data_IF_538223270114
#
_entry.id   IF_538223270114
#
_cell.length_a   1.000
_cell.length_b   1.000
_cell.length_c   1.000
_cell.angle_alpha   90.00
_cell.angle_beta   90.00
_cell.angle_gamma   90.00
#
_symmetry.space_group_name_H-M   'P 1'
#
loop_
_entity.id
_entity.type
_entity.pdbx_description
1 polymer ?
#
# COMPACT_ATOMS: atom_id res chain seq x y z
N UNK A 1 14.13 22.86 -1.95
CA UNK A 1 12.64 23.26 -1.47
C UNK A 1 13.32 23.91 -0.11
N UNK A 2 12.86 25.30 0.10
CA UNK A 2 13.04 25.87 1.39
C UNK A 2 12.22 25.84 1.96
N UNK A 3 12.28 25.05 3.16
CA UNK A 3 11.22 25.21 4.44
C UNK A 3 11.63 26.55 4.94
N UNK A 4 10.54 27.80 5.17
CA UNK A 4 11.21 28.44 5.66
C UNK A 4 11.19 28.49 7.71
N UNK A 5 12.47 28.76 8.07
CA UNK A 5 12.56 28.80 9.64
C UNK A 5 11.56 29.08 10.29
N UNK A 6 10.41 29.69 10.15
CA UNK A 6 9.73 29.76 10.52
C UNK A 6 8.18 28.98 11.02
N UNK A 7 8.79 27.54 9.75
CA UNK A 7 7.93 26.31 9.92
C UNK A 7 8.56 25.35 10.91
N UNK A 8 9.96 25.72 10.93
CA UNK A 8 10.52 24.35 12.36
C UNK A 8 10.42 25.44 13.73
N UNK A 9 10.00 25.89 13.65
CA UNK A 9 9.55 26.37 15.30
C UNK A 9 8.11 25.68 15.44
N UNK A 10 7.62 25.55 14.59
CA UNK A 10 5.97 24.79 14.89
C UNK A 10 6.06 23.29 15.55
N UNK A 11 7.19 22.17 14.93
CA UNK A 11 8.25 21.30 15.13
C UNK A 11 8.98 21.17 16.65
N UNK A 12 8.91 21.69 17.07
CA UNK A 12 9.94 22.16 18.05
C UNK A 12 9.05 21.46 19.75
N UNK A 13 8.95 20.31 20.47
CA UNK A 13 8.35 19.69 21.25
C UNK A 13 6.84 19.21 20.46
N UNK A 14 6.52 19.03 19.47
CA UNK A 14 5.74 17.72 18.57
C UNK A 14 6.07 16.40 19.34
N UNK A 15 4.79 16.34 20.06
CA UNK A 15 4.63 14.48 20.55
C UNK A 15 4.32 13.76 19.29
N UNK A 16 5.00 12.80 19.08
CA UNK A 16 4.05 11.78 18.04
C UNK A 16 4.54 10.79 19.07
N UNK A 17 3.13 9.58 18.63
CA UNK A 17 2.87 8.46 18.99
C UNK A 17 2.66 7.83 18.15
N UNK A 18 3.48 6.14 18.19
CA UNK A 18 3.36 5.61 17.14
C UNK A 18 2.96 4.49 17.59
N UNK A 19 1.92 3.34 17.80
CA UNK A 19 0.96 2.44 18.78
C UNK A 19 1.55 1.33 17.91
N UNK A 20 1.31 -0.16 18.27
CA UNK A 20 1.48 -1.50 18.21
C UNK A 20 -0.28 -1.51 16.80
N UNK A 21 -0.10 -1.65 15.86
CA UNK A 21 -0.70 -2.72 14.61
C UNK A 21 -1.85 -3.45 15.56
N UNK A 22 -3.05 -3.40 15.52
CA UNK A 22 -3.81 -4.42 16.25
C UNK A 22 -4.52 -5.58 15.28
N UNK A 23 -4.40 -5.06 13.83
CA UNK A 23 -5.18 -5.69 12.68
C UNK A 23 -4.79 -7.26 12.50
N UNK A 24 -5.41 -8.44 12.64
CA UNK A 24 -4.88 -9.57 12.66
C UNK A 24 -4.42 -9.74 11.47
N UNK A 25 -3.18 -10.16 11.19
CA UNK A 25 -2.11 -10.36 10.18
C UNK A 25 -1.23 -9.49 9.95
N UNK A 26 -1.44 -8.19 10.41
CA UNK A 26 -1.18 -7.06 9.86
C UNK A 26 0.56 -7.03 10.84
N UNK A 27 1.38 -7.14 9.86
CA UNK A 27 2.90 -7.09 10.64
C UNK A 27 3.31 -5.63 10.31
N UNK A 28 2.61 -4.68 9.80
CA UNK A 28 3.48 -3.44 9.69
C UNK A 28 3.39 -2.26 10.54
N UNK A 29 4.48 -1.23 10.36
CA UNK A 29 3.80 -0.33 11.40
C UNK A 29 4.67 1.39 10.75
N UNK A 30 4.22 1.98 11.36
CA UNK A 30 3.48 3.28 10.72
C UNK A 30 5.30 4.12 10.57
N UNK A 31 6.02 3.99 11.44
CA UNK A 31 7.59 4.17 11.45
C UNK A 31 8.69 3.81 11.65
N UNK A 32 9.63 3.92 10.68
CA UNK A 32 10.86 2.78 11.18
C UNK A 32 11.93 3.44 12.06
N UNK A 33 13.18 2.83 12.64
CA UNK A 33 13.81 3.58 13.34
C UNK A 33 14.51 4.57 12.54
N UNK A 34 15.07 4.43 11.32
CA UNK A 34 15.15 5.42 10.17
C UNK A 34 14.19 6.66 10.26
N UNK A 35 12.90 6.74 10.05
CA UNK A 35 12.10 7.66 10.29
C UNK A 35 11.89 8.11 11.76
N UNK A 36 12.32 7.75 12.86
CA UNK A 36 12.36 8.36 14.24
C UNK A 36 13.50 8.85 14.40
N UNK A 37 14.98 8.79 13.49
CA UNK A 37 15.83 9.63 13.47
C UNK A 37 16.13 10.85 12.99
N UNK A 38 15.02 10.81 11.61
CA UNK A 38 14.49 11.86 10.56
C UNK A 38 13.89 12.59 11.33
N UNK A 39 12.49 12.72 11.91
CA UNK A 39 11.87 13.23 13.21
C UNK A 39 12.70 13.97 14.21
N UNK A 40 13.69 13.37 14.67
CA UNK A 40 14.49 13.86 15.70
C UNK A 40 15.15 15.13 15.45
N UNK A 41 15.62 14.94 14.32
CA UNK A 41 16.23 16.35 13.50
C UNK A 41 15.03 17.45 13.56
N UNK A 42 14.08 17.47 13.39
CA UNK A 42 13.05 18.05 13.59
C UNK A 42 12.72 18.64 14.97
N UNK A 43 13.39 17.91 16.38
CA UNK A 43 13.08 18.52 17.52
C UNK A 43 11.89 17.71 18.01
N UNK A 44 11.43 16.91 17.52
CA UNK A 44 10.16 15.94 17.41
C UNK A 44 10.35 15.21 18.67
N UNK A 45 9.85 14.65 19.94
CA UNK A 45 9.60 13.79 20.70
C UNK A 45 8.70 12.73 19.96
N UNK A 46 9.04 11.41 20.14
CA UNK A 46 8.56 10.33 19.40
C UNK A 46 8.67 9.17 20.39
N UNK A 47 7.17 8.77 21.16
CA UNK A 47 6.99 7.84 21.63
C UNK A 47 6.89 6.36 20.87
N UNK A 48 7.05 5.21 20.96
CA UNK A 48 6.75 3.99 20.50
C UNK A 48 6.48 2.62 21.27
N UNK A 49 4.86 2.73 20.96
CA UNK A 49 4.33 1.68 21.74
C UNK A 49 5.49 0.02 21.95
N UNK A 50 5.92 -0.61 22.67
CA UNK A 50 6.50 -1.38 23.23
C UNK A 50 6.11 -2.21 21.81
N UNK A 51 7.37 -3.07 21.63
CA UNK A 51 7.41 -4.30 20.54
C UNK A 51 6.24 -3.49 19.12
N UNK A 52 6.00 -2.73 18.77
CA UNK A 52 5.31 -2.05 17.58
C UNK A 52 5.91 -1.89 16.28
N UNK A 53 7.62 -2.44 16.31
CA UNK A 53 8.23 -2.50 15.35
C UNK A 53 8.48 -4.70 15.00
N UNK A 54 8.15 -5.29 15.97
CA UNK A 54 8.70 -6.38 16.05
C UNK A 54 8.31 -7.32 15.17
N UNK A 55 7.07 -7.31 14.76
CA UNK A 55 6.50 -7.96 13.67
C UNK A 55 7.45 -7.50 12.01
N UNK A 56 7.32 -6.16 11.49
CA UNK A 56 8.18 -5.89 10.92
C UNK A 56 9.84 -5.71 11.25
N UNK A 57 10.65 -6.55 11.79
CA UNK A 57 11.76 -6.92 12.04
C UNK A 57 12.46 -5.75 12.97
N UNK A 58 12.36 -4.80 13.24
CA UNK A 58 12.44 -3.71 13.96
C UNK A 58 12.32 -3.86 15.81
N UNK A 59 13.08 -3.89 17.02
CA UNK A 59 13.14 -4.47 18.25
C UNK A 59 13.41 -2.86 18.92
N UNK A 60 12.67 -2.87 20.15
CA UNK A 60 13.03 -1.39 20.77
C UNK A 60 14.15 -1.15 20.52
N UNK A 61 15.02 -1.72 21.24
CA UNK A 61 16.46 -1.02 21.37
C UNK A 61 16.73 0.09 19.98
N UNK A 62 15.99 -0.66 18.66
CA UNK A 62 16.57 -0.06 17.08
C UNK A 62 15.86 1.15 17.53
N UNK A 63 14.96 1.45 17.82
CA UNK A 63 13.81 3.09 18.28
C UNK A 63 14.72 3.61 19.21
N UNK A 64 15.11 3.14 20.15
CA UNK A 64 15.70 3.51 21.00
C UNK A 64 17.26 4.16 20.93
N UNK A 65 18.04 3.34 20.14
CA UNK A 65 19.45 3.99 19.59
C UNK A 65 19.27 5.30 18.64
N UNK A 66 17.78 4.98 18.24
CA UNK A 66 17.35 6.20 16.91
C UNK A 66 16.71 7.33 17.65
N UNK A 67 16.46 7.73 18.89
CA UNK A 67 15.85 8.03 19.69
C UNK A 67 14.55 8.52 20.10
N UNK A 68 14.06 7.38 19.77
CA UNK A 68 12.64 6.90 20.27
C UNK A 68 12.71 6.49 21.82
N UNK A 69 11.22 7.12 22.56
CA UNK A 69 10.73 6.78 23.76
C UNK A 69 9.64 5.65 23.61
N UNK A 70 10.42 4.17 24.43
CA UNK A 70 9.76 3.01 24.12
C UNK A 70 8.18 3.33 25.64
N UNK A 71 7.30 3.06 25.42
CA UNK A 71 5.86 3.16 26.24
C UNK A 71 5.38 1.79 26.57
N UNK A 72 4.91 1.78 27.42
CA UNK A 72 4.10 0.49 27.35
C UNK A 72 2.45 0.70 26.87
N UNK A 73 1.78 -0.24 26.14
CA UNK A 73 0.11 0.00 25.93
C UNK A 73 -0.80 0.92 26.72
N UNK A 74 -0.47 0.33 28.35
CA UNK A 74 -1.34 1.07 29.15
C UNK A 74 -0.88 1.62 29.47
N UNK A 75 0.20 3.22 29.41
CA UNK A 75 0.20 4.30 29.99
C UNK A 75 -0.37 5.75 28.89
N UNK A 76 -1.66 5.92 30.01
CA UNK A 76 -2.52 6.44 29.52
C UNK A 76 -1.83 8.28 29.65
N UNK A 77 -1.06 8.44 30.11
CA UNK A 77 -0.29 9.72 29.98
C UNK A 77 0.46 9.77 28.95
N UNK A 78 1.07 9.12 28.24
CA UNK A 78 1.26 9.43 26.66
C UNK A 78 0.33 9.84 25.43
N UNK A 79 -0.51 8.47 25.55
CA UNK A 79 -1.72 9.08 24.69
C UNK A 79 -2.73 10.95 24.99
N UNK A 80 -2.56 11.11 26.30
CA UNK A 80 -3.21 12.47 26.90
C UNK A 80 -2.29 13.08 26.30
N UNK A 81 -1.13 13.09 26.18
CA UNK A 81 -0.20 14.33 25.67
C UNK A 81 0.16 14.21 24.15
N UNK A 82 -0.30 13.40 23.64
CA UNK A 82 0.09 12.87 21.98
C UNK A 82 -0.38 13.94 21.32
N UNK A 83 0.56 14.80 20.50
CA UNK A 83 0.00 16.15 19.31
C UNK A 83 -0.48 14.80 18.00
N UNK A 84 0.33 14.20 17.66
CA UNK A 84 0.09 13.46 16.57
C UNK A 84 0.09 12.26 16.81
N UNK A 85 -0.79 11.08 15.79
CA UNK A 85 -0.46 9.99 15.86
C UNK A 85 -0.45 9.10 14.80
N UNK A 86 0.86 8.36 14.38
CA UNK A 86 0.96 8.02 13.41
C UNK A 86 1.03 6.37 13.28
N UNK A 87 -0.27 6.04 12.33
CA UNK A 87 -0.76 4.82 12.37
C UNK A 87 -0.96 4.01 10.96
N UNK A 88 -0.73 2.91 10.87
CA UNK A 88 -1.10 2.35 9.67
C UNK A 88 -2.43 2.48 9.64
N UNK A 89 -3.09 1.35 10.53
CA UNK A 89 -5.21 1.43 10.72
C UNK A 89 -5.25 2.25 11.54
N UNK A 90 -6.54 2.63 11.76
CA UNK A 90 -7.35 3.40 13.19
C UNK A 90 -7.18 2.78 14.13
N UNK A 91 -6.92 3.39 14.92
CA UNK A 91 -6.59 2.86 16.48
C UNK A 91 -8.63 2.56 16.97
N UNK A 92 -8.20 1.89 17.91
CA UNK A 92 -9.67 1.46 18.32
C UNK A 92 -10.24 2.88 18.84
N UNK A 93 -11.46 2.77 18.93
CA UNK A 93 -12.18 3.75 20.30
C UNK A 93 -11.81 4.33 21.31
N UNK A 94 -11.63 3.62 22.21
CA UNK A 94 -10.73 3.44 23.83
C UNK A 94 -9.57 4.22 23.46
N UNK A 95 -8.39 3.59 22.27
CA UNK A 95 -7.33 4.70 22.51
C UNK A 95 -7.48 6.20 21.82
N UNK A 96 -8.25 5.89 21.16
CA UNK A 96 -8.98 7.89 20.89
C UNK A 96 -9.44 8.16 21.46
N UNK A 97 -9.91 8.30 22.47
CA UNK A 97 -10.98 8.90 23.25
C UNK A 97 -9.89 9.13 24.56
N UNK A 98 -8.90 8.48 24.17
CA UNK A 98 -7.89 9.14 25.65
C UNK A 98 -6.98 10.14 24.87
N UNK A 99 -6.82 10.76 23.40
CA UNK A 99 -6.45 12.17 23.02
C UNK A 99 -6.81 12.86 23.89
N UNK A 100 -5.84 14.17 23.52
CA UNK A 100 -6.34 15.62 23.93
C UNK A 100 -7.18 16.20 22.71
N UNK A 101 -7.69 16.78 23.10
CA UNK A 101 -8.44 17.75 21.99
C UNK A 101 -7.67 18.43 21.09
N UNK A 102 -7.66 18.59 19.92
CA UNK A 102 -6.82 19.55 18.79
C UNK A 102 -5.49 17.97 18.04
N UNK A 103 -5.67 16.84 18.75
CA UNK A 103 -4.76 15.94 18.54
C UNK A 103 -4.73 15.55 17.02
N UNK A 104 -3.85 15.06 16.32
CA UNK A 104 -4.29 15.17 14.60
C UNK A 104 -3.37 13.64 14.59
N UNK A 105 -4.30 12.08 13.74
CA UNK A 105 -4.64 11.23 13.28
C UNK A 105 -4.14 11.12 12.01
N UNK A 106 -2.77 10.16 11.92
CA UNK A 106 -2.15 10.55 10.42
C UNK A 106 -2.00 8.83 9.91
N UNK A 107 -2.81 8.04 9.13
CA UNK A 107 -3.04 6.77 8.67
C UNK A 107 -4.02 6.37 7.58
N UNK A 108 -4.35 5.10 7.62
CA UNK A 108 -5.43 4.34 6.54
C UNK A 108 -6.62 4.58 7.27
N UNK A 109 -6.72 5.70 7.59
CA UNK A 109 -8.39 5.16 8.27
C UNK A 109 -10.05 5.01 7.90
N UNK A 110 -9.81 4.65 7.10
CA UNK A 110 -11.09 4.19 6.11
C UNK A 110 -12.51 4.95 6.26
N UNK A 111 -12.56 6.25 6.00
CA UNK A 111 -13.53 7.31 6.62
C UNK A 111 -15.00 6.77 5.56
N UNK A 112 -14.64 6.50 4.55
CA UNK A 112 -16.09 6.05 4.01
C UNK A 112 -16.41 4.11 4.32
N UNK A 113 -16.17 3.81 4.74
CA UNK A 113 -16.25 2.42 5.14
C UNK A 113 -16.57 2.77 6.86
N UNK A 114 -16.34 3.60 7.74
CA UNK A 114 -16.66 3.50 9.15
C UNK A 114 -16.72 5.04 9.08
N UNK A 115 -18.15 5.26 9.71
CA UNK A 115 -18.85 6.70 9.52
C UNK A 115 -19.03 6.68 10.90
N UNK A 116 -18.88 5.74 12.12
CA UNK A 116 -18.73 6.04 13.44
C UNK A 116 -17.26 6.72 13.77
N UNK A 117 -16.32 6.24 12.94
CA UNK A 117 -14.97 7.24 13.20
C UNK A 117 -15.49 8.95 13.07
N UNK A 118 -16.15 9.06 11.52
CA UNK A 118 -16.40 10.79 11.92
C UNK A 118 -16.72 10.70 12.52
N UNK A 119 -17.70 10.80 13.63
CA UNK A 119 -18.57 11.35 14.53
C UNK A 119 -17.76 10.79 15.89
N UNK A 120 -16.91 9.89 15.78
CA UNK A 120 -16.27 10.03 17.17
C UNK A 120 -14.96 10.96 17.40
N UNK A 121 -14.18 11.40 15.69
CA UNK A 121 -13.25 12.77 15.76
C UNK A 121 -13.84 13.73 16.08
N UNK A 122 -15.54 14.34 15.06
CA UNK A 122 -16.09 15.47 16.10
C UNK A 122 -15.75 15.55 17.40
N UNK A 123 -16.82 14.53 18.18
CA UNK A 123 -17.07 14.11 19.63
C UNK A 123 -15.86 14.67 20.38
N UNK A 124 -14.44 13.86 19.41
CA UNK A 124 -13.56 14.11 20.52
C UNK A 124 -12.77 15.69 20.12
N UNK A 125 -13.39 16.36 19.06
CA UNK A 125 -12.72 17.25 18.40
C UNK A 125 -11.10 17.58 18.54
N UNK A 126 -11.21 15.74 17.13
CA UNK A 126 -9.67 15.60 16.99
C UNK A 126 -9.73 15.54 15.44
N UNK A 127 -8.32 15.87 14.93
CA UNK A 127 -8.06 16.37 13.78
C UNK A 127 -7.83 15.03 12.79
N UNK A 128 -8.08 14.33 11.32
CA UNK A 128 -7.31 13.28 11.04
C UNK A 128 -6.91 14.03 9.35
N UNK A 129 -5.65 12.88 8.80
CA UNK A 129 -5.37 12.48 7.97
C UNK A 129 -5.27 11.91 7.54
N UNK A 130 -6.25 11.45 6.60
CA UNK A 130 -6.56 9.87 5.92
C UNK A 130 -5.80 9.81 4.57
N UNK A 131 -4.74 8.86 4.41
CA UNK A 131 -3.59 8.59 3.64
C UNK A 131 -4.34 8.58 2.51
N UNK A 132 -5.19 7.52 2.14
CA UNK A 132 -5.72 6.85 1.10
C UNK A 132 -6.76 7.68 0.72
N UNK A 133 -6.76 8.93 1.09
CA UNK A 133 -7.75 10.06 0.31
C UNK A 133 -6.56 11.02 -0.33
N UNK A 134 -5.69 11.38 -0.56
CA UNK A 134 -4.48 12.03 -0.84
C UNK A 134 -4.98 12.55 -2.24
N UNK A 135 -4.84 13.27 -3.05
CA UNK A 135 -4.71 12.98 -4.64
C UNK A 135 -4.02 12.85 -5.03
N UNK A 136 -4.21 11.96 -6.28
CA UNK A 136 -3.34 11.48 -6.91
C UNK A 136 -2.72 12.31 -8.22
N UNK A 137 -1.98 13.35 -7.79
CA UNK A 137 -1.36 14.45 -8.63
C UNK A 137 -0.02 14.46 -7.89
N UNK A 138 1.16 14.59 -9.17
CA UNK A 138 2.23 14.73 -9.08
C UNK A 138 2.99 15.21 -8.05
N UNK A 139 2.61 16.51 -7.26
CA UNK A 139 3.22 16.85 -6.04
C UNK A 139 2.91 16.08 -4.91
N UNK A 140 1.89 15.18 -5.19
CA UNK A 140 1.64 13.89 -4.39
C UNK A 140 1.89 12.47 -4.01
N UNK A 141 3.11 12.40 -5.50
CA UNK A 141 2.91 10.76 -5.38
C UNK A 141 4.04 10.61 -4.51
N UNK A 142 5.04 10.97 -3.92
CA UNK A 142 5.78 10.62 -2.72
C UNK A 142 5.03 10.78 -1.47
N UNK A 143 3.98 10.53 -1.64
CA UNK A 143 2.90 10.38 0.15
C UNK A 143 2.11 9.03 -0.59
N UNK A 144 1.79 8.17 -1.69
CA UNK A 144 1.12 7.95 -2.20
C UNK A 144 1.47 6.58 -1.66
N UNK A 145 0.95 6.21 -0.27
CA UNK A 145 1.04 4.67 0.63
C UNK A 145 0.48 3.51 -0.41
N UNK A 146 -0.97 4.33 -0.95
CA UNK A 146 -1.75 3.13 -2.06
C UNK A 146 -0.87 2.40 -3.34
N UNK A 147 -0.34 3.11 -3.69
CA UNK A 147 0.86 2.84 -4.75
C UNK A 147 1.89 1.95 -4.10
N UNK A 148 2.34 2.27 -2.76
CA UNK A 148 3.41 1.69 -2.44
C UNK A 148 2.80 0.31 -2.21
N UNK A 149 2.10 -0.14 -1.54
CA UNK A 149 1.32 -1.09 -0.83
C UNK A 149 1.01 -1.73 -2.33
N UNK A 150 0.45 -1.14 -2.87
CA UNK A 150 0.13 -2.21 -4.50
C UNK A 150 1.13 -2.48 -5.46
N UNK A 151 2.37 -2.43 -5.30
CA UNK A 151 3.71 -2.61 -5.48
C UNK A 151 4.09 -3.57 -4.77
N UNK A 152 4.38 -3.79 -3.34
CA UNK A 152 4.37 -4.66 -2.80
C UNK A 152 3.07 -6.05 -2.89
N UNK A 153 2.31 -5.70 -2.79
CA UNK A 153 1.31 -6.62 -2.90
C UNK A 153 1.13 -7.51 -4.72
N UNK A 154 1.63 -6.79 -5.86
CA UNK A 154 1.69 -7.27 -7.26
C UNK A 154 3.26 -7.97 -7.29
N UNK A 155 4.17 -7.37 -6.63
CA UNK A 155 5.15 -8.69 -6.24
C UNK A 155 5.06 -9.59 -5.27
N UNK A 156 4.44 -9.71 -3.93
CA UNK A 156 4.12 -10.82 -3.18
C UNK A 156 3.55 -11.98 -4.06
N UNK A 157 1.88 -11.75 -4.64
CA UNK A 157 0.89 -12.24 -5.37
C UNK A 157 2.06 -13.11 -6.48
N UNK A 158 2.57 -12.90 -7.33
CA UNK A 158 3.82 -13.79 -7.86
C UNK A 158 4.46 -15.17 -7.04
N UNK A 159 5.32 -14.38 -6.16
CA UNK A 159 6.23 -15.47 -5.48
C UNK A 159 5.24 -16.24 -4.65
N UNK A 160 3.89 -15.92 -4.29
CA UNK A 160 3.42 -16.78 -3.42
C UNK A 160 2.74 -18.04 -4.85
N UNK A 161 2.30 -17.18 -5.98
CA UNK A 161 1.98 -18.33 -7.19
C UNK A 161 3.46 -19.20 -7.38
N UNK A 162 4.48 -18.60 -7.68
CA UNK A 162 5.62 -19.59 -7.98
C UNK A 162 5.73 -20.31 -6.88
N UNK A 163 5.50 -20.25 -5.66
CA UNK A 163 5.52 -21.18 -4.29
C UNK A 163 4.18 -22.19 -4.81
N UNK A 164 3.59 -21.66 -4.96
CA UNK A 164 2.32 -22.70 -5.22
C UNK A 164 2.08 -23.62 -6.28
N UNK A 165 2.93 -22.92 -7.27
CA UNK A 165 3.02 -24.21 -8.53
C UNK A 165 3.91 -25.43 -8.99
N UNK A 166 3.67 -25.74 -9.04
CA UNK A 166 4.03 -27.60 -9.59
C UNK A 166 5.02 -27.48 -10.57
N UNK A 167 5.55 -26.77 -10.90
CA UNK A 167 6.06 -26.35 -12.44
C UNK A 167 6.86 -25.09 -12.25
N UNK A 168 7.95 -25.27 -13.52
CA UNK A 168 8.99 -23.77 -13.06
C UNK A 168 8.44 -22.76 -13.97
N UNK A 169 8.93 -21.58 -13.73
CA UNK A 169 8.51 -20.29 -13.97
C UNK A 169 8.78 -20.54 -15.41
N UNK A 170 10.62 -20.17 -15.34
CA UNK A 170 11.34 -20.26 -16.60
C UNK A 170 11.16 -21.54 -17.42
N UNK A 171 11.74 -21.33 -18.66
CA UNK A 171 11.78 -22.47 -19.60
C UNK A 171 13.70 -22.86 -19.01
N UNK A 172 13.43 -24.59 -19.16
CA UNK A 172 14.66 -24.84 -18.82
C UNK A 172 14.66 -26.05 -19.69
N UNK A 173 16.29 -26.35 -20.14
CA UNK A 173 16.75 -27.49 -20.93
C UNK A 173 17.57 -28.58 -19.94
N UNK A 174 17.06 -29.78 -20.10
CA UNK A 174 17.59 -30.73 -19.35
C UNK A 174 18.08 -31.72 -20.17
N UNK A 175 19.15 -32.76 -19.59
CA UNK A 175 19.34 -33.69 -20.80
C UNK A 175 18.06 -34.54 -20.75
N UNK A 176 17.18 -34.78 -19.87
CA UNK A 176 15.47 -35.15 -20.22
C UNK A 176 14.42 -34.19 -21.43
N UNK A 177 14.91 -33.71 -22.06
CA UNK A 177 14.52 -32.50 -22.49
C UNK A 177 13.97 -30.75 -22.07
N UNK A 178 12.87 -30.47 -23.11
CA UNK A 178 13.00 -28.82 -22.45
C UNK A 178 11.33 -29.05 -21.75
N UNK A 179 11.32 -28.07 -19.97
CA UNK A 179 10.73 -27.94 -19.70
C UNK A 179 9.74 -26.76 -20.21
N UNK A 180 8.80 -26.53 -20.66
CA UNK A 180 8.17 -24.76 -21.12
C UNK A 180 7.63 -23.93 -19.80
N UNK A 181 8.09 -22.54 -19.90
CA UNK A 181 7.74 -21.61 -19.08
C UNK A 181 6.42 -21.45 -18.77
N UNK A 182 5.94 -21.11 -17.71
CA UNK A 182 4.76 -20.42 -17.10
C UNK A 182 4.10 -19.66 -17.86
N UNK A 183 2.71 -19.99 -18.01
CA UNK A 183 2.15 -18.81 -18.88
C UNK A 183 0.97 -18.27 -17.81
N UNK A 184 1.19 -16.59 -17.50
CA UNK A 184 0.84 -15.76 -16.49
C UNK A 184 -0.02 -15.16 -17.19
N UNK A 185 -1.18 -15.03 -16.20
CA UNK A 185 -2.39 -14.15 -16.71
C UNK A 185 -2.37 -12.79 -15.77
N UNK A 186 -2.36 -11.67 -16.05
CA UNK A 186 -2.13 -10.72 -14.60
C UNK A 186 -3.79 -9.94 -15.30
N UNK A 187 -5.05 -10.10 -14.84
CA UNK A 187 -6.01 -9.21 -14.43
C UNK A 187 -5.96 -7.81 -14.18
N UNK A 188 -5.99 -6.63 -14.89
CA UNK A 188 -5.84 -5.38 -14.42
C UNK A 188 -3.98 -4.78 -14.44
N UNK A 189 -3.82 -4.09 -15.46
CA UNK A 189 -2.38 -3.28 -15.29
C UNK A 189 -2.07 -1.73 -14.68
N UNK A 190 -2.75 -1.89 -13.54
CA UNK A 190 -2.49 -1.36 -12.35
C UNK A 190 -0.88 -1.20 -12.20
N UNK A 191 -0.58 -0.23 -10.56
CA UNK A 191 0.55 -0.38 -10.27
C UNK A 191 0.92 -1.88 -9.67
N UNK A 192 -0.27 -2.41 -8.81
CA UNK A 192 0.12 -3.61 -8.71
C UNK A 192 0.36 -4.72 -10.00
N UNK A 193 -0.54 -4.81 -10.46
CA UNK A 193 -0.44 -5.48 -11.85
C UNK A 193 0.87 -5.55 -12.51
N UNK A 194 1.39 -4.06 -13.08
CA UNK A 194 2.53 -3.89 -13.38
C UNK A 194 3.89 -4.35 -12.74
N UNK A 195 4.05 -4.65 -11.70
CA UNK A 195 4.79 -4.67 -10.93
C UNK A 195 4.56 -6.51 -10.96
N UNK A 196 3.54 -7.35 -10.85
CA UNK A 196 3.36 -8.72 -11.03
C UNK A 196 4.00 -8.84 -12.42
N UNK A 197 3.85 -8.15 -13.40
CA UNK A 197 4.25 -8.55 -14.85
C UNK A 197 5.72 -8.71 -14.73
N UNK A 198 6.44 -7.55 -14.26
CA UNK A 198 8.06 -7.55 -13.87
C UNK A 198 8.45 -8.57 -13.14
N UNK A 199 7.93 -8.78 -11.97
CA UNK A 199 8.16 -9.58 -11.73
C UNK A 199 8.19 -11.12 -12.21
N UNK A 200 7.03 -11.54 -12.70
CA UNK A 200 6.94 -12.91 -13.75
C UNK A 200 7.59 -13.11 -14.88
N UNK A 201 8.31 -11.73 -15.28
CA UNK A 201 9.12 -12.02 -16.36
C UNK A 201 10.35 -11.97 -16.09
N UNK A 202 10.78 -11.71 -14.78
CA UNK A 202 12.09 -12.04 -13.97
C UNK A 202 12.51 -13.02 -13.70
N UNK A 203 11.23 -13.94 -13.20
CA UNK A 203 11.12 -15.26 -13.24
C UNK A 203 11.02 -16.45 -14.33
N UNK A 204 10.92 -15.74 -15.79
CA UNK A 204 10.86 -16.21 -16.88
C UNK A 204 9.89 -16.86 -17.78
N UNK A 205 8.48 -16.41 -16.90
CA UNK A 205 7.27 -16.76 -17.21
C UNK A 205 6.82 -15.88 -18.83
N UNK A 206 6.07 -16.32 -19.29
CA UNK A 206 5.33 -15.95 -20.55
C UNK A 206 3.98 -15.25 -19.91
N UNK A 207 4.01 -13.26 -19.92
CA UNK A 207 2.41 -13.07 -19.24
C UNK A 207 1.90 -12.25 -20.52
N UNK A 208 0.89 -12.76 -19.94
CA UNK A 208 -0.43 -12.14 -20.57
C UNK A 208 -0.79 -10.82 -19.97
N UNK A 209 -1.45 -9.69 -20.09
CA UNK A 209 -1.73 -8.92 -19.36
C UNK A 209 -3.33 -8.19 -19.96
N UNK A 210 -4.61 -8.66 -19.47
CA UNK A 210 -5.61 -7.85 -19.93
C UNK A 210 -6.18 -6.59 -19.18
N UNK A 211 -6.27 -5.51 -19.99
CA UNK A 211 -6.62 -3.89 -18.87
C UNK A 211 -7.83 -3.17 -19.89
N UNK A 212 -8.66 -2.37 -19.42
CA UNK A 212 -9.40 -2.22 -20.32
C UNK A 212 -8.93 -0.73 -20.69
N UNK A 213 -8.23 -0.18 -19.84
CA UNK A 213 -7.04 1.45 -20.52
C UNK A 213 -6.40 1.11 -21.56
N UNK A 214 -6.93 1.34 -22.97
CA UNK A 214 -5.82 1.44 -24.09
C UNK A 214 -4.38 2.05 -23.49
N UNK A 215 -4.31 2.84 -22.38
CA UNK A 215 -2.70 3.61 -22.01
C UNK A 215 -1.90 2.69 -21.38
N UNK A 216 -2.69 1.77 -20.75
CA UNK A 216 -1.99 0.54 -20.42
C UNK A 216 -1.17 -0.11 -21.16
N UNK A 217 -1.73 -0.69 -22.56
CA UNK A 217 -0.50 -1.56 -23.60
C UNK A 217 0.69 -1.34 -23.70
N UNK A 218 0.78 -0.11 -23.57
CA UNK A 218 2.29 0.45 -24.18
C UNK A 218 3.14 0.22 -22.97
N UNK A 219 2.75 0.39 -21.71
CA UNK A 219 3.58 0.08 -20.89
C UNK A 219 3.76 -1.67 -20.16
N UNK A 220 2.49 -2.41 -20.51
CA UNK A 220 3.00 -3.86 -20.38
C UNK A 220 3.96 -4.81 -21.72
N UNK A 221 3.56 -3.90 -22.96
CA UNK A 221 4.35 -4.71 -24.10
C UNK A 221 6.27 -3.72 -23.69
N UNK A 222 6.40 -2.86 -22.75
CA UNK A 222 7.61 -2.37 -22.61
C UNK A 222 8.05 -3.15 -21.24
N UNK A 223 7.56 -4.00 -20.82
CA UNK A 223 8.07 -5.04 -19.77
C UNK A 223 8.43 -6.26 -20.49
N UNK A 224 7.64 -6.46 -21.32
CA UNK A 224 8.15 -7.62 -22.29
C UNK A 224 7.42 -8.54 -22.10
N UNK A 225 5.83 -7.89 -21.20
CA UNK A 225 4.83 -8.87 -21.36
C UNK A 225 3.76 -8.94 -23.13
N UNK A 226 3.02 -9.67 -23.08
CA UNK A 226 1.85 -9.43 -24.40
C UNK A 226 0.52 -8.89 -23.78
N UNK A 227 0.01 -7.94 -24.63
CA UNK A 227 -1.49 -7.19 -23.84
C UNK A 227 -2.11 -8.26 -24.98
N UNK A 228 -3.35 -8.61 -24.08
CA UNK A 228 -4.53 -9.45 -24.22
C UNK A 228 -5.53 -8.28 -25.12
N UNK A 229 -5.92 -7.97 -26.19
CA UNK A 229 -6.68 -7.12 -26.77
C UNK A 229 -8.49 -7.54 -26.77
N UNK A 230 -8.53 -6.59 -25.76
CA UNK A 230 -9.67 -6.77 -25.31
C UNK A 230 -10.80 -6.09 -26.82
N UNK A 231 -12.60 -5.98 -26.92
CA UNK A 231 -13.06 -4.97 -27.67
C UNK A 231 -13.32 -4.15 -27.52
N UNK A 232 -13.42 -3.17 -28.28
CA UNK A 232 -13.21 -1.28 -28.14
C UNK A 232 -14.04 -0.75 -27.70
N UNK A 233 -14.13 -0.10 -26.31
CA UNK A 233 -14.60 0.88 -25.57
C UNK A 233 -14.19 1.84 -25.73
N UNK A 234 -15.01 2.38 -26.09
CA UNK A 234 -15.40 4.29 -26.37
C UNK A 234 -14.70 4.65 -24.47
N UNK A 235 -13.98 5.37 -24.57
CA UNK A 235 -13.97 6.07 -22.99
C UNK A 235 -14.43 7.40 -22.97
N UNK A 236 -15.25 7.19 -22.08
CA UNK A 236 -15.62 8.60 -21.50
C UNK A 236 -14.25 9.41 -20.51
N UNK A 237 -13.88 10.76 -20.89
CA UNK A 237 -12.87 11.13 -19.95
C UNK A 237 -13.43 10.76 -18.36
N UNK A 238 -12.48 10.10 -17.45
CA UNK A 238 -12.59 9.74 -16.25
C UNK A 238 -12.14 10.53 -15.41
N UNK A 239 -12.91 11.40 -14.64
CA UNK A 239 -12.89 12.50 -13.59
C UNK A 239 -12.36 11.83 -12.44
N UNK A 240 -12.14 10.06 -12.59
CA UNK A 240 -11.94 9.61 -11.14
C UNK A 240 -10.41 9.09 -10.73
N UNK A 241 -9.10 9.98 -11.15
CA UNK A 241 -7.88 9.87 -10.89
C UNK A 241 -7.28 8.37 -10.74
N UNK A 242 -7.27 8.12 -12.73
CA UNK A 242 -6.75 6.41 -13.20
C UNK A 242 -7.44 5.55 -12.81
N UNK A 243 -8.68 5.12 -12.31
CA UNK A 243 -9.38 3.80 -12.10
C UNK A 243 -10.44 3.91 -13.71
N UNK A 244 -11.07 3.02 -13.75
CA UNK A 244 -11.67 2.26 -15.05
C UNK A 244 -12.94 3.19 -14.46
N UNK A 245 -13.88 3.51 -16.00
CA UNK A 245 -15.07 3.92 -15.33
C UNK A 245 -15.90 2.48 -16.13
N UNK A 246 -17.08 2.74 -15.76
CA UNK A 246 -18.04 1.26 -15.92
C UNK A 246 -18.48 1.00 -17.05
N UNK A 247 -18.32 -0.26 -17.53
CA UNK A 247 -18.60 -0.70 -18.80
C UNK A 247 -19.90 -1.03 -19.18
N UNK A 248 -20.31 -1.68 -20.40
CA UNK A 248 -21.43 -1.90 -20.61
C UNK A 248 -22.08 -3.20 -20.82
N UNK A 249 -22.83 -3.98 -20.20
CA UNK A 249 -22.96 -5.66 -20.27
C UNK A 249 -22.52 -6.49 -21.44
N UNK A 250 -22.63 -6.06 -22.42
CA UNK A 250 -22.11 -6.46 -23.57
C UNK A 250 -20.64 -6.68 -23.68
N UNK A 251 -20.06 -5.37 -23.55
CA UNK A 251 -18.58 -5.56 -23.50
C UNK A 251 -17.94 -6.38 -22.25
N UNK A 252 -18.98 -6.49 -21.37
CA UNK A 252 -18.27 -7.62 -20.16
C UNK A 252 -18.22 -8.96 -20.57
N UNK A 253 -19.75 -9.46 -21.22
CA UNK A 253 -19.82 -10.96 -22.11
C UNK A 253 -18.37 -10.99 -23.05
N UNK A 254 -18.31 -10.11 -24.19
CA UNK A 254 -17.27 -10.47 -25.15
C UNK A 254 -15.82 -10.39 -24.56
N UNK A 255 -15.41 -9.45 -23.21
CA UNK A 255 -14.27 -9.71 -22.47
C UNK A 255 -13.93 -11.02 -21.95
N UNK A 256 -15.37 -11.58 -21.57
CA UNK A 256 -15.26 -13.15 -20.63
C UNK A 256 -14.78 -13.92 -21.85
N UNK A 257 -15.76 -14.03 -22.85
CA UNK A 257 -15.19 -15.08 -23.83
C UNK A 257 -13.62 -14.98 -24.30
N UNK A 258 -13.08 -13.84 -24.49
CA UNK A 258 -11.70 -13.59 -24.49
C UNK A 258 -10.56 -13.82 -23.77
N UNK A 259 -10.96 -13.84 -22.29
CA UNK A 259 -10.44 -14.06 -21.35
C UNK A 259 -10.23 -15.39 -20.86
N UNK A 260 -11.73 -15.89 -21.63
CA UNK A 260 -11.79 -17.42 -21.33
C UNK A 260 -10.49 -18.24 -21.47
N UNK A 261 -10.48 -18.02 -22.91
CA UNK A 261 -10.11 -19.05 -24.04
C UNK A 261 -7.69 -18.14 -23.28
N UNK A 262 -8.22 -17.23 -22.83
CA UNK A 262 -6.69 -17.09 -22.06
C UNK A 262 -6.02 -17.70 -20.92
N UNK A 263 -7.38 -17.80 -19.89
CA UNK A 263 -7.39 -18.34 -18.91
C UNK A 263 -7.06 -19.95 -18.52
N UNK A 264 -8.01 -20.57 -19.29
CA UNK A 264 -7.68 -21.88 -20.00
C UNK A 264 -6.51 -22.59 -20.36
N UNK A 265 -5.49 -22.00 -20.90
CA UNK A 265 -4.08 -22.19 -21.08
C UNK A 265 -3.27 -21.84 -19.91
N UNK A 266 -3.85 -20.96 -19.05
CA UNK A 266 -2.65 -20.20 -17.98
C UNK A 266 -2.56 -21.59 -17.02
N UNK A 267 -1.13 -21.36 -16.46
CA UNK A 267 -0.67 -21.87 -15.20
C UNK A 267 -0.98 -21.04 -13.87
N UNK A 268 -1.11 -20.19 -14.15
CA UNK A 268 -1.39 -19.19 -13.12
C UNK A 268 -1.95 -17.73 -13.66
N UNK A 269 -3.14 -17.34 -12.61
CA UNK A 269 -3.76 -15.83 -12.95
C UNK A 269 -3.92 -15.89 -11.78
#
# INVERSE_FOLDING_TARGET
MYISLNCLRFFKLTKFLIPCEEALGDSRVSATPETIKKLKTFGCEIFIEKSAGELSGFNNFSYEKNGGIIFTKNDNNVWKNADVVFCVNCPDDESLKKLKKGALIIGLLNPFGNKHLAQLLVDQDLSAISLELLPRISRAQSSDVLSSQANIAGYKSVLLAASELDRYFPMLMTAAGTVQPAKVVVLGGGVAGLQAVATAKRLGAIVFVSDIRPVVKEQVESLGAKFIRLPEFEEKPSESGGYANAVSSKFLEEQREILSEHLSEADVA
#
